data_IF_071108312914
#
_entry.id   IF_071108312914
#
_cell.length_a   1.000
_cell.length_b   1.000
_cell.length_c   1.000
_cell.angle_alpha   90.00
_cell.angle_beta   90.00
_cell.angle_gamma   90.00
#
_symmetry.space_group_name_H-M   'P 1'
#
loop_
_entity.id
_entity.type
_entity.pdbx_description
1 polymer ?
#
# COMPACT_ATOMS: atom_id res chain seq x y z
N UNK A 1 16.63 -0.31 -47.32
CA UNK A 1 15.00 0.00 -47.36
C UNK A 1 15.34 -1.43 -45.59
N UNK A 2 15.11 -1.40 -44.70
CA UNK A 2 15.09 -2.53 -43.89
C UNK A 2 13.82 -2.13 -43.03
N UNK A 3 12.78 -2.63 -43.58
CA UNK A 3 11.55 -2.69 -42.69
C UNK A 3 11.63 -2.94 -41.19
N UNK A 4 11.97 -1.74 -40.06
CA UNK A 4 11.79 -2.14 -38.68
C UNK A 4 10.92 -2.42 -38.25
N UNK A 5 9.67 -3.59 -38.25
CA UNK A 5 8.07 -3.79 -37.46
C UNK A 5 8.97 -3.15 -36.53
N UNK A 6 7.78 -1.80 -35.77
CA UNK A 6 7.41 -1.69 -34.62
C UNK A 6 6.38 -2.69 -34.68
N UNK A 7 6.68 -3.47 -33.37
CA UNK A 7 5.82 -4.67 -32.88
C UNK A 7 5.16 -3.44 -31.56
N UNK A 8 4.02 -3.49 -31.37
CA UNK A 8 3.49 -2.43 -30.25
C UNK A 8 3.72 -3.15 -28.52
N UNK A 9 4.07 -2.12 -27.92
CA UNK A 9 4.57 -2.63 -26.69
C UNK A 9 2.85 -3.40 -26.06
N UNK A 10 3.37 -4.24 -25.66
CA UNK A 10 2.56 -5.24 -24.89
C UNK A 10 1.78 -4.80 -23.99
N UNK A 11 0.66 -4.22 -24.29
CA UNK A 11 -1.02 -3.87 -22.83
C UNK A 11 -0.68 -4.57 -21.75
N UNK A 12 -0.38 -3.77 -20.79
CA UNK A 12 -0.19 -4.57 -19.58
C UNK A 12 -1.50 -5.09 -19.27
N UNK A 13 -2.27 -5.96 -19.32
CA UNK A 13 -2.97 -6.63 -18.54
C UNK A 13 -2.37 -6.92 -17.10
N UNK A 14 -2.54 -6.15 -16.32
CA UNK A 14 -3.28 -6.43 -14.71
C UNK A 14 -3.99 -8.03 -15.01
N UNK A 15 -3.66 -8.78 -14.53
CA UNK A 15 -4.59 -9.76 -14.37
C UNK A 15 -5.55 -10.14 -13.20
N UNK A 16 -6.29 -9.24 -13.09
CA UNK A 16 -7.20 -9.32 -12.26
C UNK A 16 -8.37 -10.20 -11.72
N UNK A 17 -8.47 -10.81 -13.00
CA UNK A 17 -9.20 -12.39 -12.14
C UNK A 17 -8.66 -13.24 -11.29
N UNK A 18 -7.44 -13.00 -11.20
CA UNK A 18 -6.27 -13.95 -10.75
C UNK A 18 -6.01 -13.38 -9.08
N UNK A 19 -6.31 -12.08 -9.10
CA UNK A 19 -5.64 -11.59 -7.97
C UNK A 19 -6.75 -11.92 -6.81
N UNK A 20 -5.63 -12.20 -5.70
CA UNK A 20 -7.09 -12.25 -4.45
C UNK A 20 -5.79 -11.89 -3.21
N UNK A 21 -6.31 -10.58 -2.25
CA UNK A 21 -5.91 -10.46 -1.14
C UNK A 21 -5.67 -11.39 -0.62
N UNK A 22 -4.87 -11.41 0.14
CA UNK A 22 -4.05 -12.14 1.22
C UNK A 22 -4.77 -12.49 2.29
N UNK A 23 -5.08 -13.54 2.88
CA UNK A 23 -6.05 -13.68 4.08
C UNK A 23 -5.81 -12.74 5.56
N UNK A 24 -4.44 -12.56 5.72
CA UNK A 24 -4.01 -11.80 6.96
C UNK A 24 -3.90 -10.41 6.84
N UNK A 25 -4.20 -9.88 5.37
CA UNK A 25 -3.98 -8.74 4.88
C UNK A 25 -6.08 -8.24 4.86
N UNK A 26 -6.75 -9.26 4.39
CA UNK A 26 -7.96 -8.81 4.99
C UNK A 26 -9.03 -9.00 6.05
N UNK A 27 -7.90 -9.92 7.29
CA UNK A 27 -8.05 -9.69 8.33
C UNK A 27 -8.03 -8.65 9.33
N UNK A 28 -6.50 -8.13 8.84
CA UNK A 28 -5.87 -6.93 9.88
C UNK A 28 -6.56 -5.48 8.77
N UNK A 29 -7.20 -5.33 7.82
CA UNK A 29 -7.47 -4.48 7.57
C UNK A 29 -8.77 -4.03 6.43
N UNK A 30 -9.48 -2.89 6.92
CA UNK A 30 -10.60 -2.30 6.45
C UNK A 30 -10.72 -1.78 5.12
N UNK A 31 -11.31 -1.99 4.07
CA UNK A 31 -11.50 -1.40 2.76
C UNK A 31 -11.83 0.22 2.57
N UNK A 32 -10.61 0.76 2.06
CA UNK A 32 -11.28 2.24 1.43
C UNK A 32 -11.60 2.53 0.82
N UNK A 33 -10.62 2.43 -0.89
CA UNK A 33 -10.80 2.62 -1.99
C UNK A 33 -10.11 1.70 -2.72
N UNK A 34 -10.24 1.77 -3.90
CA UNK A 34 -9.25 1.11 -5.23
C UNK A 34 -8.65 2.23 -6.11
N UNK A 35 -7.42 2.48 -5.80
CA UNK A 35 -6.95 3.34 -7.12
C UNK A 35 -6.85 2.37 -8.39
N UNK A 36 -6.28 3.17 -9.33
CA UNK A 36 -6.12 2.47 -10.89
C UNK A 36 -5.23 1.31 -10.60
N UNK A 37 -4.16 0.76 -9.67
CA UNK A 37 -3.33 -0.22 -9.14
C UNK A 37 -3.64 -0.74 -8.15
N UNK A 38 -3.54 0.16 -7.37
CA UNK A 38 -3.77 -0.28 -5.82
C UNK A 38 -4.95 -0.49 -5.24
N UNK A 39 -5.05 -1.59 -4.75
CA UNK A 39 -6.21 -1.82 -3.82
C UNK A 39 -5.93 -1.25 -2.28
N UNK A 40 -6.68 0.41 -1.55
CA UNK A 40 -5.91 0.87 -0.38
C UNK A 40 -6.98 0.69 0.77
N UNK A 41 -6.13 -0.02 2.03
CA UNK A 41 -6.98 -0.07 3.02
C UNK A 41 -7.12 0.26 4.69
N UNK A 42 -7.05 0.62 5.16
CA UNK A 42 -6.87 0.92 6.31
C UNK A 42 -6.49 -0.11 7.46
N UNK A 43 -5.06 -0.05 7.95
CA UNK A 43 -4.48 -1.18 9.18
C UNK A 43 -5.85 -0.92 10.03
N UNK A 44 -6.63 -1.94 10.92
CA UNK A 44 -7.36 -2.17 11.94
C UNK A 44 -6.51 -1.30 13.12
N UNK A 45 -5.75 -0.48 13.53
CA UNK A 45 -5.06 -0.26 14.52
C UNK A 45 -4.48 1.15 14.57
N UNK A 46 -6.03 1.37 15.84
CA UNK A 46 -6.05 2.81 16.08
C UNK A 46 -5.24 3.86 16.69
N UNK A 47 -4.21 3.54 17.13
CA UNK A 47 -2.80 3.73 17.67
C UNK A 47 -2.37 4.83 16.38
N UNK A 48 -2.45 4.76 14.84
CA UNK A 48 -1.78 5.32 13.91
C UNK A 48 -3.27 5.32 12.70
N UNK A 49 -2.84 6.63 12.13
CA UNK A 49 -3.41 6.73 10.82
C UNK A 49 -2.63 5.77 9.91
N UNK A 50 -3.08 4.65 9.28
CA UNK A 50 -2.15 3.82 8.50
C UNK A 50 -3.05 3.14 7.84
N UNK A 51 -2.25 3.49 6.52
CA UNK A 51 -3.26 3.20 5.16
C UNK A 51 -2.59 2.11 4.58
N UNK A 52 -2.60 0.92 4.06
CA UNK A 52 -1.93 -0.25 2.95
C UNK A 52 -2.21 0.62 1.45
N UNK A 53 -1.37 0.42 0.66
CA UNK A 53 -1.63 -0.01 -0.46
C UNK A 53 -0.84 -1.26 -1.19
N UNK A 54 -2.06 -1.92 -1.56
CA UNK A 54 -1.94 -3.61 -2.02
C UNK A 54 -1.65 -3.30 -3.90
N UNK A 55 -1.12 -3.58 -4.62
CA UNK A 55 -0.92 -3.54 -6.27
C UNK A 55 -1.77 -4.43 -6.48
N UNK A 56 -2.87 -4.77 -7.29
CA UNK A 56 -4.10 -5.65 -7.73
C UNK A 56 -2.81 -6.48 -8.32
N UNK A 57 -2.10 -7.28 -8.72
CA UNK A 57 -0.85 -8.09 -9.22
C UNK A 57 -1.04 -9.00 -8.55
N UNK A 58 -1.44 -10.39 -9.53
CA UNK A 58 -1.79 -11.53 -8.87
C UNK A 58 -0.12 -12.79 -8.78
N UNK A 59 0.32 -13.07 -7.45
CA UNK A 59 1.66 -13.69 -7.64
C UNK A 59 2.22 -12.24 -7.07
N UNK A 60 2.32 -11.51 -7.16
CA UNK A 60 3.53 -9.93 -6.85
C UNK A 60 3.76 -10.20 -5.46
N UNK A 61 5.23 -10.16 -4.87
CA UNK A 61 5.51 -10.17 -3.95
C UNK A 61 6.80 -8.92 -3.39
N UNK A 62 7.39 -8.77 -4.47
CA UNK A 62 8.58 -7.48 -4.17
C UNK A 62 8.30 -6.81 -5.20
N UNK A 63 8.90 -5.68 -5.14
CA UNK A 63 8.27 -4.33 -5.55
C UNK A 63 9.31 -4.30 -7.06
N UNK A 64 10.35 -5.11 -6.87
CA UNK A 64 11.42 -5.23 -8.35
C UNK A 64 11.07 -6.36 -8.92
N UNK A 65 9.86 -7.20 -8.88
CA UNK A 65 9.07 -7.88 -9.67
C UNK A 65 8.25 -7.28 -10.73
N UNK A 66 8.13 -5.92 -10.41
CA UNK A 66 7.01 -5.17 -11.38
C UNK A 66 6.86 -5.00 -12.30
N UNK A 67 7.18 -4.36 -14.01
CA UNK A 67 6.87 -3.93 -14.94
C UNK A 67 7.20 -2.58 -14.36
N UNK A 68 8.07 -2.04 -14.97
CA UNK A 68 8.82 -0.64 -14.74
C UNK A 68 7.40 0.80 -14.89
N UNK A 69 6.57 0.47 -15.84
CA UNK A 69 5.71 1.66 -16.05
C UNK A 69 4.47 1.19 -14.94
N UNK A 70 4.37 -0.17 -14.38
CA UNK A 70 3.55 0.21 -13.32
C UNK A 70 4.01 0.14 -11.69
N UNK A 71 5.55 -0.04 -11.81
CA UNK A 71 5.99 0.98 -10.78
C UNK A 71 5.97 1.60 -10.93
N UNK A 72 6.11 2.79 -11.56
CA UNK A 72 5.98 4.31 -11.61
C UNK A 72 4.42 4.56 -11.42
N UNK A 73 3.29 3.84 -11.44
CA UNK A 73 2.19 4.20 -11.64
C UNK A 73 2.00 4.29 -9.76
N UNK A 74 2.23 2.86 -9.16
CA UNK A 74 2.20 2.57 -8.08
C UNK A 74 2.91 3.62 -7.02
N UNK A 75 4.25 4.44 -7.22
CA UNK A 75 4.79 5.29 -6.99
C UNK A 75 4.03 6.56 -6.85
N UNK A 76 3.24 7.02 -7.62
CA UNK A 76 2.51 7.63 -8.03
C UNK A 76 0.93 8.23 -7.09
N UNK A 77 0.25 6.47 -7.13
CA UNK A 77 -0.58 6.40 -6.09
C UNK A 77 -0.11 6.38 -4.53
N UNK A 78 0.68 5.60 -3.98
CA UNK A 78 1.84 6.42 -2.95
C UNK A 78 1.79 7.58 -2.48
N UNK A 79 2.23 8.17 -3.58
CA UNK A 79 2.66 9.94 -3.35
C UNK A 79 1.35 10.59 -3.07
N UNK A 80 0.00 10.64 -3.80
CA UNK A 80 -1.47 10.59 -3.66
C UNK A 80 -1.43 9.98 -2.28
N UNK A 81 -1.44 9.17 -1.66
CA UNK A 81 -1.92 8.49 -0.30
C UNK A 81 -1.25 9.44 0.91
N UNK A 82 0.23 9.87 0.21
CA UNK A 82 0.61 10.43 1.42
C UNK A 82 0.12 11.56 1.34
N UNK A 83 0.25 12.56 0.38
CA UNK A 83 -0.55 13.70 0.38
C UNK A 83 -2.12 14.16 1.21
N UNK A 84 -2.96 12.94 0.70
CA UNK A 84 -3.80 12.25 1.51
C UNK A 84 -4.16 12.19 2.62
N UNK A 85 -2.72 11.76 3.29
CA UNK A 85 -2.40 11.62 4.94
C UNK A 85 -1.94 13.23 5.79
N UNK A 86 -1.34 13.50 4.63
CA UNK A 86 -0.72 15.05 4.68
C UNK A 86 -1.35 16.10 5.02
N UNK A 87 -2.63 15.94 4.09
CA UNK A 87 -3.95 17.26 4.70
C UNK A 87 -5.01 16.63 5.50
N UNK A 88 -5.18 15.60 5.53
CA UNK A 88 -6.37 14.89 6.58
C UNK A 88 -5.81 15.03 8.27
N UNK A 89 -4.04 14.47 8.17
CA UNK A 89 -4.20 14.39 9.70
C UNK A 89 -2.95 15.48 10.01
N UNK A 90 -2.30 16.43 9.48
CA UNK A 90 -1.26 16.52 9.30
C UNK A 90 -0.17 16.44 10.29
N UNK A 91 0.37 15.45 10.03
CA UNK A 91 1.38 14.60 10.92
C UNK A 91 3.03 15.90 10.31
N UNK A 92 3.48 15.11 11.63
CA UNK A 92 4.97 15.77 11.55
C UNK A 92 5.96 15.14 10.86
N UNK A 93 5.34 13.91 10.02
CA UNK A 93 6.54 12.93 9.75
C UNK A 93 5.50 11.53 8.61
N UNK A 94 5.41 11.59 7.40
CA UNK A 94 5.12 10.07 7.45
C UNK A 94 6.17 9.18 6.76
N UNK A 95 5.66 7.94 7.23
CA UNK A 95 7.00 6.76 7.42
C UNK A 95 6.33 5.76 5.91
N UNK A 96 7.13 5.07 5.04
CA UNK A 96 6.98 4.63 4.12
C UNK A 96 7.21 3.61 3.63
N UNK A 97 6.87 2.36 3.88
CA UNK A 97 7.97 0.77 3.09
C UNK A 97 7.19 -0.11 2.95
N UNK A 98 7.75 -1.03 1.84
CA UNK A 98 7.51 -2.54 2.13
C UNK A 98 8.40 -3.14 2.53
N UNK A 99 7.69 -3.81 3.66
CA UNK A 99 8.65 -4.75 4.56
C UNK A 99 8.23 -6.34 3.95
N UNK A 100 6.73 -7.00 4.09
CA UNK A 100 6.36 -8.25 3.01
C UNK A 100 7.39 -9.72 3.88
N UNK A 101 8.34 -9.78 5.39
CA UNK A 101 8.75 -10.37 5.74
C UNK A 101 8.06 -11.78 6.37
N UNK A 102 6.67 -11.24 7.00
CA UNK A 102 5.36 -11.81 7.28
C UNK A 102 4.64 -13.10 6.03
N UNK A 103 3.97 -11.76 5.65
CA UNK A 103 2.74 -11.62 4.19
C UNK A 103 3.78 -11.20 2.72
N UNK A 104 3.51 -12.24 1.77
CA UNK A 104 4.54 -12.22 0.74
C UNK A 104 3.92 -11.04 -0.02
N UNK A 105 2.98 -11.25 -0.20
CA UNK A 105 2.05 -10.76 -1.01
C UNK A 105 2.39 -8.87 -0.85
N UNK A 106 3.02 -8.06 -1.97
CA UNK A 106 3.09 -7.16 -2.33
C UNK A 106 2.41 -6.05 -1.11
N UNK A 107 2.59 -5.01 -0.15
CA UNK A 107 1.89 -4.23 0.39
C UNK A 107 2.69 -2.58 0.85
N UNK A 108 2.22 -1.57 0.79
CA UNK A 108 2.93 -0.42 0.86
C UNK A 108 2.57 0.13 2.02
N UNK A 109 3.04 0.44 3.18
CA UNK A 109 2.61 0.79 4.20
C UNK A 109 2.87 2.21 4.16
N UNK A 110 1.47 3.48 4.59
CA UNK A 110 1.80 4.50 4.53
C UNK A 110 1.18 4.75 5.90
N UNK A 111 1.93 5.54 6.69
CA UNK A 111 2.10 5.84 8.21
C UNK A 111 1.70 7.19 8.69
N UNK A 112 0.96 7.97 9.24
CA UNK A 112 0.62 9.54 9.60
C UNK A 112 1.76 9.08 11.33
N UNK A 113 2.84 10.06 11.55
CA UNK A 113 3.06 9.75 12.56
C UNK A 113 3.49 11.20 13.28
N UNK A 114 3.41 11.31 14.70
CA UNK A 114 3.11 12.46 15.64
C UNK A 114 4.32 11.89 16.68
N UNK A 115 4.62 13.15 17.30
CA UNK A 115 5.88 13.30 18.55
C UNK A 115 5.05 12.93 19.88
N UNK A 116 3.91 12.56 19.95
CA UNK A 116 3.32 11.79 20.81
C UNK A 116 2.43 11.02 20.20
N UNK A 117 2.60 9.69 19.01
CA UNK A 117 2.11 8.53 19.00
C UNK A 117 2.84 7.86 19.54
N UNK A 118 2.20 6.13 20.00
CA UNK A 118 2.32 5.30 20.60
C UNK A 118 3.37 4.92 20.43
N UNK A 119 4.51 5.12 19.63
CA UNK A 119 5.77 4.36 19.27
C UNK A 119 6.67 5.57 18.84
N UNK A 120 6.58 6.55 18.87
CA UNK A 120 7.69 7.64 18.51
C UNK A 120 8.93 8.25 19.50
N UNK A 121 10.35 7.66 19.25
CA UNK A 121 10.29 8.26 17.81
C UNK A 121 11.06 6.91 16.86
N UNK A 122 10.72 5.52 17.40
CA UNK A 122 11.11 4.47 16.98
C UNK A 122 10.18 3.99 15.88
N UNK A 123 10.07 2.82 14.97
CA UNK A 123 9.19 2.26 14.47
C UNK A 123 7.88 1.59 14.57
N UNK A 124 6.86 2.13 13.89
CA UNK A 124 5.67 1.67 14.45
C UNK A 124 5.80 -0.44 14.08
N UNK A 125 6.64 -0.97 13.38
CA UNK A 125 6.12 -2.64 13.31
C UNK A 125 6.73 -2.63 14.77
N UNK A 126 5.87 -3.93 14.96
CA UNK A 126 5.73 -4.58 16.06
C UNK A 126 6.08 -4.23 17.67
N UNK A 127 5.80 -2.96 17.89
CA UNK A 127 5.40 -1.89 19.38
C UNK A 127 4.51 -1.86 19.52
N UNK A 128 4.44 -2.33 20.36
CA UNK A 128 3.21 -2.55 21.10
C UNK A 128 2.32 -3.32 21.09
N UNK A 129 0.66 -3.36 21.66
CA UNK A 129 -0.38 -4.08 21.33
C UNK A 129 -1.14 -3.39 20.46
N UNK A 130 -1.51 -3.77 19.07
CA UNK A 130 -2.66 -3.59 18.20
C UNK A 130 -3.85 -2.57 18.84
N UNK A 131 -4.50 -1.67 18.84
CA UNK A 131 -5.80 -1.34 19.06
C UNK A 131 -6.50 -1.60 18.16
N UNK A 132 -8.04 -2.17 17.90
CA UNK A 132 -9.00 -2.24 16.49
C UNK A 132 -9.46 -0.89 16.61
N UNK A 133 -9.74 -0.24 15.65
CA UNK A 133 -10.79 0.86 15.45
C UNK A 133 -12.39 0.47 16.23
N UNK A 134 -13.02 1.23 16.81
CA UNK A 134 -14.25 0.80 17.24
C UNK A 134 -15.28 0.96 16.30
N UNK A 135 -16.01 -0.66 15.85
CA UNK A 135 -17.09 -0.59 15.23
C UNK A 135 -17.70 0.62 13.72
N UNK A 136 -18.07 1.42 15.46
CA UNK A 136 -18.60 2.50 14.99
C UNK A 136 -17.63 3.97 13.85
N UNK A 137 -16.86 3.49 14.12
CA UNK A 137 -15.26 4.71 13.79
C UNK A 137 -14.65 4.28 12.63
N UNK A 138 -15.53 3.17 12.01
CA UNK A 138 -14.93 2.08 10.33
C UNK A 138 -15.76 2.47 9.74
#
# INVERSE_FOLDING_TARGET
MMQQTDQPLASSTTNEAAWKLHPQLLADSIPVTELPICAVRLLDDARFPWILLIPRIAGLTQWLDMPQDIAHQVLDEVNEAQQVLQQIFTPIRINVAAIGNRVDQLHIHCVARFSNDAAWPDVVWGHGTRQPYNPLDR
#
